data_IF_666997967003
#
_entry.id   IF_666997967003
#
_cell.length_a   1.000
_cell.length_b   1.000
_cell.length_c   1.000
_cell.angle_alpha   90.00
_cell.angle_beta   90.00
_cell.angle_gamma   90.00
#
_symmetry.space_group_name_H-M   'P 1'
#
loop_
_entity.id
_entity.type
_entity.pdbx_description
1 polymer ?
#
# COMPACT_ATOMS: atom_id res chain seq x y z
N UNK A 1 -53.11 -49.32 34.51
CA UNK A 1 -52.06 -49.75 34.05
C UNK A 1 -52.22 -48.41 32.87
N UNK A 2 -50.92 -47.83 32.86
CA UNK A 2 -51.29 -45.87 31.96
C UNK A 2 -51.09 -46.48 30.60
N UNK A 3 -51.99 -45.29 30.16
CA UNK A 3 -51.55 -44.03 28.97
C UNK A 3 -49.98 -44.10 28.48
N UNK A 4 -49.99 -44.12 27.39
CA UNK A 4 -48.66 -43.04 26.91
C UNK A 4 -49.15 -44.01 25.21
N UNK A 5 -49.82 -42.70 24.28
CA UNK A 5 -49.20 -41.50 23.78
C UNK A 5 -48.42 -41.62 21.97
N UNK A 6 -49.23 -41.69 21.25
CA UNK A 6 -48.53 -41.00 20.08
C UNK A 6 -47.91 -40.28 20.10
N UNK A 7 -46.68 -40.22 19.67
CA UNK A 7 -45.87 -38.77 19.15
C UNK A 7 -45.77 -39.38 17.42
N UNK A 8 -46.26 -38.21 16.96
CA UNK A 8 -46.34 -38.36 15.33
C UNK A 8 -44.64 -37.86 15.01
N UNK A 9 -44.20 -38.01 14.34
CA UNK A 9 -42.80 -37.24 13.65
C UNK A 9 -43.60 -35.73 12.94
N UNK A 10 -42.94 -35.18 13.53
CA UNK A 10 -43.12 -33.73 13.07
C UNK A 10 -42.29 -33.60 12.05
N UNK A 11 -42.71 -33.12 10.49
CA UNK A 11 -41.67 -32.18 9.82
C UNK A 11 -40.67 -31.45 10.08
N UNK A 12 -39.45 -31.33 10.11
CA UNK A 12 -38.68 -29.97 10.29
C UNK A 12 -39.12 -28.90 9.31
N UNK A 13 -39.48 -27.52 10.06
CA UNK A 13 -39.63 -26.78 9.31
C UNK A 13 -38.60 -26.45 8.58
N UNK A 14 -39.16 -26.50 7.38
CA UNK A 14 -38.33 -25.68 5.78
C UNK A 14 -37.42 -24.58 6.06
N UNK A 15 -36.71 -24.88 6.03
CA UNK A 15 -35.35 -24.10 6.84
C UNK A 15 -35.95 -22.95 5.75
N UNK A 16 -36.41 -21.70 6.33
CA UNK A 16 -36.31 -20.48 5.58
C UNK A 16 -35.55 -20.13 4.81
N UNK A 17 -35.76 -19.37 3.60
CA UNK A 17 -34.37 -19.08 2.48
C UNK A 17 -33.23 -18.01 3.19
N UNK A 18 -32.06 -18.92 3.60
CA UNK A 18 -30.93 -18.27 3.24
C UNK A 18 -30.80 -17.68 1.91
N UNK A 19 -30.88 -16.43 1.69
CA UNK A 19 -31.17 -15.07 0.93
C UNK A 19 -29.51 -15.72 0.78
N UNK A 20 -28.86 -15.25 -0.51
CA UNK A 20 -28.12 -15.78 -0.45
C UNK A 20 -27.37 -14.28 -0.42
N UNK A 21 -26.43 -14.07 0.33
CA UNK A 21 -25.75 -13.38 0.85
C UNK A 21 -24.80 -12.03 -0.62
N UNK A 22 -25.63 -10.99 -0.87
CA UNK A 22 -25.56 -10.24 -1.97
C UNK A 22 -24.16 -10.44 -1.95
N UNK A 23 -23.04 -10.42 -3.24
CA UNK A 23 -22.25 -10.92 -3.87
C UNK A 23 -21.47 -9.78 -3.29
N UNK A 24 -20.16 -9.27 -2.83
CA UNK A 24 -19.15 -8.69 -2.47
C UNK A 24 -18.77 -7.92 -4.10
N UNK A 25 -19.23 -7.86 -4.98
CA UNK A 25 -18.52 -8.03 -6.52
C UNK A 25 -18.80 -6.41 -7.06
N UNK A 26 -19.85 -5.66 -6.00
CA UNK A 26 -20.13 -4.15 -6.43
C UNK A 26 -19.16 -3.13 -6.20
N UNK A 27 -18.03 -4.03 -5.19
CA UNK A 27 -16.75 -3.14 -4.69
C UNK A 27 -15.69 -2.87 -5.73
N UNK A 28 -15.53 -3.69 -7.08
CA UNK A 28 -14.73 -4.04 -7.38
C UNK A 28 -14.55 -3.19 -8.93
N UNK A 29 -15.84 -3.32 -9.09
CA UNK A 29 -16.15 -2.35 -10.66
C UNK A 29 -16.29 -1.21 -10.06
N UNK A 30 -16.74 -0.41 -9.09
CA UNK A 30 -16.69 0.96 -8.22
C UNK A 30 -15.44 1.48 -8.03
N UNK A 31 -14.33 0.74 -7.87
CA UNK A 31 -13.08 0.73 -7.23
C UNK A 31 -12.38 1.03 -8.92
N UNK A 32 -12.64 0.15 -9.56
CA UNK A 32 -12.25 0.25 -11.34
C UNK A 32 -12.51 1.25 -11.81
N UNK A 33 -14.25 1.88 -12.01
CA UNK A 33 -14.39 3.39 -12.57
C UNK A 33 -13.72 4.40 -11.51
N UNK A 34 -13.79 4.68 -10.13
CA UNK A 34 -13.04 5.31 -9.54
C UNK A 34 -11.41 5.71 -10.22
N UNK A 35 -10.69 4.20 -10.07
CA UNK A 35 -9.22 4.67 -10.74
C UNK A 35 -9.35 4.83 -12.30
N UNK A 36 -10.33 4.41 -13.13
CA UNK A 36 -10.53 4.96 -14.59
C UNK A 36 -10.78 6.77 -14.32
N UNK A 37 -11.57 6.71 -13.77
CA UNK A 37 -12.47 8.41 -13.76
C UNK A 37 -11.05 9.41 -13.06
N UNK A 38 -10.23 8.74 -12.00
CA UNK A 38 -9.09 9.57 -11.27
C UNK A 38 -7.63 9.39 -12.89
N UNK A 39 -7.75 8.81 -13.71
CA UNK A 39 -7.04 8.43 -14.32
C UNK A 39 -7.19 9.63 -15.75
N UNK A 40 -8.99 9.42 -15.98
CA UNK A 40 -8.94 10.74 -17.07
C UNK A 40 -8.95 11.92 -16.63
N UNK A 41 -9.35 12.37 -15.00
CA UNK A 41 -8.81 13.42 -14.45
C UNK A 41 -7.85 13.79 -14.75
N UNK A 42 -6.68 12.85 -14.43
CA UNK A 42 -4.93 12.84 -14.58
C UNK A 42 -4.65 13.37 -16.26
N UNK A 43 -5.49 12.90 -16.77
CA UNK A 43 -5.37 13.29 -18.37
C UNK A 43 -5.22 14.16 -18.94
N UNK A 44 -6.29 15.01 -18.51
CA UNK A 44 -6.74 16.33 -19.41
C UNK A 44 -5.30 17.36 -18.77
N UNK A 45 -5.75 18.39 -20.18
CA UNK A 45 -4.28 19.19 -20.45
C UNK A 45 -3.79 20.25 -19.79
N UNK A 46 -2.54 19.46 -20.16
CA UNK A 46 -1.48 20.32 -20.42
C UNK A 46 -0.22 19.97 -20.92
N UNK A 47 0.50 20.99 -21.31
CA UNK A 47 1.83 21.14 -22.52
C UNK A 47 2.04 19.94 -22.82
N UNK A 48 2.40 19.31 -24.13
CA UNK A 48 3.06 18.20 -25.03
C UNK A 48 4.64 17.55 -24.33
N UNK A 49 5.01 18.91 -24.15
CA UNK A 49 6.61 18.41 -23.34
C UNK A 49 6.71 18.44 -21.86
N UNK A 50 7.08 17.04 -21.19
CA UNK A 50 7.12 17.39 -19.66
C UNK A 50 8.75 16.88 -20.59
N UNK A 51 9.90 18.01 -19.71
CA UNK A 51 11.42 17.82 -20.08
C UNK A 51 11.27 16.26 -19.31
N UNK A 52 12.58 15.78 -20.13
CA UNK A 52 12.78 14.50 -19.94
C UNK A 52 13.76 14.58 -18.32
N UNK A 53 14.17 13.50 -17.54
CA UNK A 53 14.88 13.66 -16.63
C UNK A 53 16.64 13.93 -17.11
N UNK A 54 17.41 14.62 -15.92
CA UNK A 54 18.28 15.13 -16.47
C UNK A 54 19.42 13.93 -16.09
N UNK A 55 19.40 13.04 -15.18
CA UNK A 55 20.25 11.98 -15.35
C UNK A 55 20.19 11.06 -16.62
N UNK A 56 19.09 10.74 -16.75
CA UNK A 56 18.98 9.61 -17.58
C UNK A 56 18.28 10.48 -19.40
N UNK A 57 18.00 11.40 -19.56
CA UNK A 57 17.52 11.65 -20.96
C UNK A 57 16.28 11.09 -21.26
N UNK A 58 16.17 9.96 -20.05
CA UNK A 58 14.50 9.43 -20.26
C UNK A 58 12.83 9.96 -20.21
N UNK A 59 11.90 9.88 -20.79
CA UNK A 59 10.96 11.10 -20.75
C UNK A 59 10.45 10.60 -19.23
N UNK A 60 10.08 12.05 -18.91
CA UNK A 60 9.13 11.34 -17.41
C UNK A 60 7.92 11.01 -17.45
N UNK A 61 7.33 10.32 -16.56
CA UNK A 61 6.26 9.33 -16.53
C UNK A 61 5.06 10.79 -15.70
N UNK A 62 4.26 11.06 -16.80
CA UNK A 62 3.18 11.86 -16.65
C UNK A 62 2.34 11.39 -15.52
N UNK A 63 1.98 10.22 -15.71
CA UNK A 63 0.66 9.93 -15.02
C UNK A 63 1.37 10.36 -13.41
N UNK A 64 2.52 9.20 -13.24
CA UNK A 64 3.55 9.40 -11.92
C UNK A 64 3.42 10.71 -11.72
N UNK A 65 3.83 11.74 -12.06
CA UNK A 65 3.98 13.30 -12.08
C UNK A 65 2.17 13.80 -11.63
N UNK A 66 1.96 13.63 -12.04
CA UNK A 66 0.18 14.37 -11.83
C UNK A 66 -0.18 13.58 -10.64
N UNK A 67 0.09 12.20 -10.74
CA UNK A 67 -0.88 11.65 -9.20
C UNK A 67 -0.31 12.01 -8.01
N UNK A 68 1.30 12.53 -8.20
CA UNK A 68 2.07 12.59 -7.24
C UNK A 68 1.90 14.16 -6.56
N UNK A 69 1.87 15.01 -7.15
CA UNK A 69 1.16 16.13 -7.68
C UNK A 69 -0.12 16.65 -7.17
N UNK A 70 -1.36 15.60 -7.41
CA UNK A 70 -2.66 16.55 -6.95
C UNK A 70 -2.87 15.84 -5.38
N UNK A 71 -1.89 14.45 -5.11
CA UNK A 71 -2.18 14.25 -3.60
C UNK A 71 -1.37 15.36 -2.53
N UNK A 72 -0.53 15.77 -3.35
CA UNK A 72 0.79 17.09 -2.48
C UNK A 72 -0.31 18.15 -2.93
N UNK A 73 -0.84 18.27 -3.74
CA UNK A 73 -1.29 20.04 -3.73
C UNK A 73 -2.54 19.92 -3.35
N UNK A 74 -3.74 18.77 -2.76
CA UNK A 74 -4.71 18.91 -2.69
C UNK A 74 -4.59 18.04 -1.07
N UNK A 75 -3.88 18.00 -0.31
CA UNK A 75 -3.69 17.54 1.00
C UNK A 75 -3.86 16.26 1.19
N UNK A 76 -4.85 15.78 0.29
CA UNK A 76 -6.10 14.59 0.61
C UNK A 76 -5.19 13.32 1.24
N UNK A 77 -3.98 12.78 0.73
CA UNK A 77 -3.33 11.69 1.03
C UNK A 77 -3.11 12.29 2.97
N UNK A 78 -2.61 13.17 2.91
CA UNK A 78 -1.90 13.50 4.54
C UNK A 78 -3.47 13.71 5.35
N UNK A 79 -4.54 13.89 4.78
CA UNK A 79 -5.73 14.11 5.41
C UNK A 79 -6.08 12.69 5.83
N UNK A 80 -6.17 11.69 4.63
CA UNK A 80 -6.49 10.49 4.53
C UNK A 80 -5.98 9.72 5.53
N UNK A 81 -4.38 9.74 5.65
CA UNK A 81 -3.37 9.24 6.58
C UNK A 81 -3.80 9.68 8.26
N UNK A 82 -4.25 10.99 8.10
CA UNK A 82 -4.55 11.22 10.00
C UNK A 82 -5.81 10.06 9.90
N UNK A 83 -6.93 10.41 9.39
CA UNK A 83 -8.34 10.00 9.64
C UNK A 83 -8.30 8.44 9.70
N UNK A 84 -7.20 8.02 8.81
CA UNK A 84 -6.97 6.42 9.07
C UNK A 84 -6.23 6.43 10.45
N UNK A 85 -5.74 6.48 11.01
CA UNK A 85 -5.33 6.56 12.64
C UNK A 85 -6.17 6.80 13.72
N UNK A 86 -6.82 7.94 13.55
CA UNK A 86 -8.24 8.62 14.19
C UNK A 86 -9.04 6.91 14.06
N UNK A 87 -9.44 6.58 13.21
CA UNK A 87 -10.71 5.55 12.79
C UNK A 87 -10.33 4.67 13.60
N UNK A 88 -8.58 4.30 13.15
CA UNK A 88 -8.43 2.98 13.56
C UNK A 88 -8.56 2.95 15.42
N UNK A 89 -8.40 3.93 16.15
CA UNK A 89 -8.17 3.86 17.40
C UNK A 89 -9.32 4.51 18.28
N UNK A 90 -10.54 4.96 17.17
CA UNK A 90 -11.96 5.37 17.99
C UNK A 90 -12.87 4.04 17.47
N UNK A 91 -12.99 3.22 16.86
CA UNK A 91 -13.67 1.77 16.39
C UNK A 91 -12.29 0.77 17.42
N UNK A 92 -11.44 0.69 17.16
CA UNK A 92 -11.11 -0.13 18.14
C UNK A 92 -11.46 -0.07 19.70
N UNK A 93 -11.45 1.26 20.58
CA UNK A 93 -12.51 1.75 21.60
C UNK A 93 -13.81 1.36 21.51
N UNK A 94 -14.66 1.76 20.68
CA UNK A 94 -16.08 1.83 20.39
C UNK A 94 -16.01 -0.07 20.33
N UNK A 95 -15.18 -0.94 19.77
CA UNK A 95 -15.65 -2.61 19.63
C UNK A 95 -15.17 -3.04 20.93
N UNK A 96 -14.68 -2.39 22.20
CA UNK A 96 -13.41 -3.05 23.10
C UNK A 96 -12.66 -3.47 23.05
N UNK A 97 -12.25 -3.30 22.03
CA UNK A 97 -10.01 -3.86 21.56
C UNK A 97 -9.75 -2.67 21.73
N UNK A 98 -9.02 -1.97 22.41
CA UNK A 98 -7.97 -0.82 22.41
C UNK A 98 -6.78 -0.79 21.70
N UNK A 99 -6.31 -0.29 20.85
CA UNK A 99 -5.17 -0.43 19.71
C UNK A 99 -4.15 -0.14 21.16
N UNK A 100 -3.02 -0.98 21.26
CA UNK A 100 -1.97 -0.91 21.97
C UNK A 100 -1.64 0.33 21.70
N UNK A 101 0.09 0.80 22.55
CA UNK A 101 0.57 2.58 22.33
C UNK A 101 1.05 1.70 21.26
N UNK A 102 1.99 0.48 21.17
CA UNK A 102 3.33 0.29 19.50
C UNK A 102 2.13 -0.20 18.01
N UNK A 103 0.98 -1.12 18.37
CA UNK A 103 0.20 -0.50 17.08
C UNK A 103 -0.75 0.73 16.52
N UNK A 104 -0.57 1.58 17.69
CA UNK A 104 -1.05 3.41 17.24
C UNK A 104 0.69 3.87 16.99
N UNK A 105 2.06 3.56 17.40
CA UNK A 105 2.88 4.32 16.44
C UNK A 105 3.43 3.33 15.48
N UNK A 106 3.26 2.28 15.05
CA UNK A 106 3.35 1.86 14.10
C UNK A 106 2.30 2.41 12.95
N UNK A 107 1.21 2.27 12.86
CA UNK A 107 0.28 3.06 12.49
C UNK A 107 0.81 4.64 12.08
N UNK A 108 1.12 5.49 12.97
CA UNK A 108 1.64 6.86 12.35
C UNK A 108 2.78 6.82 11.94
N UNK A 109 4.17 5.53 11.97
CA UNK A 109 5.31 5.50 11.32
C UNK A 109 4.47 5.02 9.76
N UNK A 110 4.11 4.62 9.68
CA UNK A 110 2.99 4.21 8.52
C UNK A 110 2.98 5.48 7.38
N UNK A 111 1.74 6.25 8.29
CA UNK A 111 1.24 7.46 7.87
C UNK A 111 1.79 8.02 7.64
N UNK A 112 3.37 8.34 8.10
CA UNK A 112 4.41 9.50 8.20
C UNK A 112 5.18 9.19 6.75
N UNK A 113 5.64 7.72 6.33
CA UNK A 113 6.37 7.12 5.63
C UNK A 113 5.55 7.54 4.61
N UNK A 114 4.42 7.08 4.13
CA UNK A 114 3.30 7.19 3.03
C UNK A 114 3.61 8.34 3.07
N UNK A 115 3.16 9.73 3.42
CA UNK A 115 2.86 10.98 3.46
C UNK A 115 4.27 11.70 2.61
N UNK A 116 5.84 11.39 3.72
CA UNK A 116 6.94 11.56 3.03
C UNK A 116 7.25 10.65 2.04
N UNK A 117 6.86 10.09 1.67
CA UNK A 117 7.07 9.12 0.17
C UNK A 117 6.24 10.33 -0.93
N UNK A 118 4.67 10.65 -0.65
CA UNK A 118 4.37 11.54 -2.08
C UNK A 118 4.98 12.70 -1.72
N UNK A 119 5.03 13.43 -0.94
CA UNK A 119 5.87 14.43 -1.24
C UNK A 119 7.31 14.14 -1.63
N UNK A 120 8.29 13.85 -1.17
CA UNK A 120 9.09 12.94 -2.26
C UNK A 120 9.06 13.01 -3.46
N UNK A 121 8.38 11.62 -4.26
CA UNK A 121 7.72 11.29 -5.22
C UNK A 121 7.69 12.93 -5.99
N UNK A 122 6.95 13.70 -5.83
CA UNK A 122 6.35 14.53 -6.22
C UNK A 122 7.76 15.72 -6.58
N UNK A 123 8.28 15.91 -5.60
CA UNK A 123 9.68 16.38 -5.98
C UNK A 123 10.49 15.59 -7.15
N UNK A 124 10.55 14.56 -6.92
CA UNK A 124 11.51 13.74 -7.46
C UNK A 124 10.65 14.04 -9.40
N UNK A 125 9.40 13.74 -9.25
CA UNK A 125 8.55 13.36 -10.54
C UNK A 125 8.36 14.70 -11.09
N UNK A 126 8.41 15.77 -10.33
CA UNK A 126 7.68 17.86 -11.04
C UNK A 126 8.95 18.34 -10.74
N UNK A 127 10.05 17.90 -10.62
CA UNK A 127 10.89 19.40 -11.38
C UNK A 127 10.93 20.25 -11.98
N UNK A 128 10.71 19.99 -13.32
CA UNK A 128 10.20 20.59 -14.41
C UNK A 128 9.32 21.50 -14.20
N UNK A 129 8.37 21.42 -13.51
CA UNK A 129 7.06 22.11 -12.93
C UNK A 129 7.64 23.56 -11.72
N UNK A 130 8.49 22.83 -11.05
CA UNK A 130 9.05 23.75 -10.11
C UNK A 130 10.19 25.09 -10.75
N UNK A 131 10.75 24.13 -12.22
CA UNK A 131 11.56 25.22 -13.23
C UNK A 131 10.68 26.34 -13.22
N UNK A 132 9.72 25.65 -13.78
CA UNK A 132 8.40 26.77 -14.41
C UNK A 132 8.04 27.93 -13.39
N UNK A 133 7.84 27.47 -11.89
CA UNK A 133 7.34 28.47 -11.05
C UNK A 133 8.33 28.95 -10.33
N UNK A 134 9.72 29.13 -11.16
CA UNK A 134 11.07 30.21 -10.84
C UNK A 134 12.06 29.18 -9.49
N UNK A 135 12.52 27.78 -9.77
CA UNK A 135 12.61 27.09 -8.55
C UNK A 135 14.10 26.69 -9.75
N UNK A 136 14.89 27.34 -10.39
CA UNK A 136 15.78 26.46 -11.26
C UNK A 136 16.88 25.26 -10.86
N UNK A 137 17.02 25.58 -9.47
CA UNK A 137 17.70 24.43 -8.52
C UNK A 137 16.85 23.72 -8.49
N UNK A 138 15.82 23.20 -8.34
CA UNK A 138 15.44 21.74 -8.50
C UNK A 138 15.37 21.55 -9.96
N UNK A 139 16.24 21.75 -10.91
CA UNK A 139 16.22 20.99 -12.38
C UNK A 139 17.53 21.06 -12.43
N UNK A 140 18.52 20.29 -11.52
CA UNK A 140 19.69 19.93 -12.00
C UNK A 140 20.15 18.55 -12.16
N UNK A 141 21.40 17.75 -12.22
CA UNK A 141 21.35 16.80 -12.09
C UNK A 141 21.93 16.28 -10.44
N UNK A 142 22.61 17.28 -9.96
CA UNK A 142 22.56 17.26 -7.98
C UNK A 142 20.96 16.76 -7.55
N UNK A 143 19.96 18.08 -7.93
CA UNK A 143 18.57 17.91 -7.33
C UNK A 143 18.26 16.67 -7.88
N UNK A 144 18.38 16.36 -9.02
CA UNK A 144 17.50 15.02 -9.14
C UNK A 144 17.81 14.24 -8.35
N UNK A 145 19.63 13.82 -8.30
CA UNK A 145 20.37 12.51 -7.63
C UNK A 145 19.74 12.84 -6.36
N UNK A 146 19.71 13.95 -5.67
CA UNK A 146 19.06 13.90 -4.08
C UNK A 146 18.17 13.40 -4.18
N UNK A 147 16.68 13.80 -4.59
CA UNK A 147 15.40 13.45 -4.87
C UNK A 147 14.93 12.02 -5.05
N UNK A 148 15.97 11.70 -6.23
CA UNK A 148 15.77 10.01 -6.01
C UNK A 148 16.69 9.10 -5.20
N UNK A 149 17.70 9.56 -4.45
CA UNK A 149 17.85 8.96 -3.36
C UNK A 149 16.91 8.93 -2.39
N UNK A 150 16.52 9.82 -1.79
CA UNK A 150 15.28 10.24 -1.10
C UNK A 150 13.87 9.56 -1.86
N UNK A 151 13.15 9.13 -2.81
CA UNK A 151 12.53 8.80 -3.16
C UNK A 151 12.63 7.05 -3.14
N UNK A 152 14.11 6.45 -3.36
CA UNK A 152 14.35 4.99 -2.70
C UNK A 152 14.11 4.83 -0.98
N UNK A 153 14.69 6.03 -0.31
CA UNK A 153 14.31 5.37 0.79
C UNK A 153 12.64 5.82 1.54
N UNK A 154 12.07 6.41 0.56
CA UNK A 154 10.62 6.58 1.16
C UNK A 154 10.10 5.47 0.64
N UNK A 155 10.13 4.64 -0.76
CA UNK A 155 9.47 3.67 -1.00
C UNK A 155 10.35 2.77 0.03
N UNK A 156 11.38 2.38 0.85
CA UNK A 156 11.34 0.82 1.44
C UNK A 156 10.94 1.72 2.99
N UNK A 157 10.82 2.84 3.18
CA UNK A 157 10.30 3.05 4.65
C UNK A 157 9.00 2.82 4.98
N UNK A 158 8.38 2.63 3.30
CA UNK A 158 6.55 2.39 3.10
C UNK A 158 6.63 0.69 3.30
N UNK A 159 7.28 0.25 2.92
CA UNK A 159 7.65 -1.16 2.59
C UNK A 159 7.47 -1.87 3.64
N UNK A 160 8.62 -1.60 4.55
CA UNK A 160 9.07 -1.49 5.96
C UNK A 160 7.68 -1.20 7.13
N UNK A 161 7.57 0.07 7.07
CA UNK A 161 6.30 0.46 8.35
C UNK A 161 5.23 -1.03 8.09
N UNK A 162 4.98 -0.55 6.86
CA UNK A 162 3.39 -1.72 6.35
C UNK A 162 3.83 -3.25 6.90
N UNK A 163 5.35 -3.69 6.55
CA UNK A 163 5.40 -4.84 7.24
C UNK A 163 5.39 -5.03 9.37
N UNK A 164 5.86 -3.79 9.55
CA UNK A 164 5.63 -3.61 10.82
C UNK A 164 4.27 -3.29 11.43
N UNK A 165 3.52 -3.06 10.71
CA UNK A 165 2.16 -2.62 10.84
C UNK A 165 1.15 -3.77 10.89
N UNK A 166 1.62 -4.45 10.49
CA UNK A 166 0.95 -6.11 10.08
C UNK A 166 1.48 -6.68 11.13
N UNK A 167 3.02 -6.82 11.50
CA UNK A 167 3.35 -7.59 12.28
C UNK A 167 2.61 -7.43 13.41
N UNK A 168 2.31 -6.27 14.20
CA UNK A 168 1.71 -5.34 15.24
C UNK A 168 0.10 -6.27 15.40
N UNK A 169 -0.38 -6.00 14.13
CA UNK A 169 -1.79 -7.00 14.00
C UNK A 169 -2.00 -8.31 14.54
N UNK A 170 -1.04 -8.58 13.97
CA UNK A 170 -1.04 -10.50 13.81
C UNK A 170 -0.17 -11.01 14.36
N UNK A 171 0.05 -10.71 15.66
CA UNK A 171 1.12 -11.19 16.91
C UNK A 171 1.22 -12.51 17.18
N UNK A 172 0.47 -12.98 16.68
CA UNK A 172 0.31 -14.62 16.69
C UNK A 172 1.22 -15.38 15.52
N UNK A 173 1.69 -14.53 14.82
CA UNK A 173 2.65 -14.88 13.69
C UNK A 173 4.43 -14.44 13.98
N UNK A 174 4.90 -15.28 14.67
CA UNK A 174 6.28 -14.77 15.59
C UNK A 174 7.01 -14.20 14.11
N UNK A 175 6.96 -15.06 13.01
CA UNK A 175 7.64 -15.19 11.65
C UNK A 175 8.05 -14.07 11.32
N UNK A 176 6.33 -12.73 11.23
CA UNK A 176 6.09 -11.29 10.98
C UNK A 176 7.13 -10.26 11.61
N UNK A 177 7.00 -10.49 12.96
CA UNK A 177 8.16 -9.78 13.58
C UNK A 177 9.64 -9.62 13.38
N UNK A 178 10.31 -10.94 13.02
CA UNK A 178 10.98 -11.00 12.27
C UNK A 178 11.97 -10.46 11.21
N UNK A 179 10.40 -10.54 10.59
CA UNK A 179 10.49 -10.19 8.58
C UNK A 179 10.29 -8.61 9.05
N UNK A 180 9.72 -8.14 9.89
CA UNK A 180 9.95 -6.66 9.99
C UNK A 180 11.11 -5.88 10.31
N UNK A 181 11.95 -6.89 11.26
CA UNK A 181 13.44 -6.18 11.82
C UNK A 181 13.92 -6.48 10.39
N UNK A 182 13.84 -7.23 9.83
CA UNK A 182 14.82 -7.60 8.49
C UNK A 182 14.43 -6.50 7.44
N UNK A 183 13.12 -6.19 7.32
CA UNK A 183 12.76 -4.97 6.23
C UNK A 183 13.48 -3.48 7.04
N UNK A 184 13.48 -3.60 8.41
CA UNK A 184 13.82 -2.38 8.71
C UNK A 184 15.52 -2.19 8.60
N UNK A 185 16.03 -3.41 8.31
CA UNK A 185 17.70 -3.15 7.87
C UNK A 185 17.62 -3.01 6.48
N UNK A 186 17.30 -3.70 6.07
CA UNK A 186 16.90 -3.00 4.54
C UNK A 186 16.37 -1.82 4.15
N UNK A 187 16.09 -0.86 4.84
CA UNK A 187 15.61 0.04 4.32
C UNK A 187 17.04 1.09 4.95
N UNK A 188 17.88 0.73 5.85
CA UNK A 188 18.56 1.29 6.15
C UNK A 188 19.86 0.69 5.40
N UNK A 189 19.73 -0.14 4.50
CA UNK A 189 21.09 -0.42 3.82
C UNK A 189 20.81 0.12 2.49
N UNK A 190 19.11 0.04 2.37
CA UNK A 190 18.83 1.13 0.92
C UNK A 190 19.42 2.86 1.19
N UNK A 191 19.28 3.04 2.32
CA UNK A 191 19.63 4.58 2.68
C UNK A 191 21.38 4.22 2.42
N UNK A 192 22.09 4.18 2.87
CA UNK A 192 23.42 3.27 2.41
C UNK A 192 23.97 3.69 1.09
N UNK A 193 23.17 2.32 0.49
CA UNK A 193 23.34 2.38 -1.01
C UNK A 193 23.46 3.03 -1.80
N UNK A 194 21.99 3.74 -1.75
CA UNK A 194 21.47 4.98 -2.22
C UNK A 194 22.34 6.32 -2.03
N UNK A 195 23.18 6.29 -1.05
CA UNK A 195 24.11 7.59 -0.62
C UNK A 195 25.41 7.13 -1.40
N UNK A 196 25.47 5.80 -1.53
CA UNK A 196 26.93 5.39 -1.74
C UNK A 196 27.06 5.31 -3.37
N UNK A 197 26.06 4.67 -3.77
CA UNK A 197 26.27 4.76 -5.53
C UNK A 197 25.16 4.52 -6.41
N UNK A 198 24.38 5.43 -5.96
CA UNK A 198 23.82 6.58 -7.12
C UNK A 198 24.23 7.74 -7.62
N UNK A 199 24.12 8.30 -8.82
CA UNK A 199 23.26 7.41 -9.51
C UNK A 199 23.91 6.29 -10.61
N UNK A 200 25.34 5.51 -10.24
CA UNK A 200 25.65 4.26 -10.98
C UNK A 200 24.73 3.52 -11.32
N UNK A 201 24.51 3.15 -12.30
CA UNK A 201 23.63 2.15 -12.84
C UNK A 201 23.87 0.45 -12.06
N UNK A 202 25.27 0.29 -11.63
CA UNK A 202 25.04 -0.53 -10.63
C UNK A 202 24.33 -0.59 -9.48
N UNK A 203 23.76 1.01 -8.94
CA UNK A 203 23.49 0.90 -7.66
C UNK A 203 22.27 1.03 -7.46
N UNK A 204 21.78 1.68 -8.61
CA UNK A 204 20.19 1.26 -8.92
C UNK A 204 19.56 -0.33 -8.87
N UNK A 205 20.16 -1.00 -9.75
CA UNK A 205 19.68 -2.44 -9.52
C UNK A 205 19.80 -3.01 -8.41
N UNK A 206 21.21 -3.10 -7.65
CA UNK A 206 21.12 -3.31 -6.06
C UNK A 206 20.15 -2.44 -4.75
N UNK A 207 19.64 -1.12 -5.30
CA UNK A 207 18.70 -0.38 -4.24
C UNK A 207 17.66 -0.96 -4.56
N UNK A 208 17.29 -2.07 -6.20
CA UNK A 208 15.91 -2.03 -6.60
C UNK A 208 15.78 -3.67 -6.03
N UNK A 209 16.66 -4.61 -6.28
CA UNK A 209 16.94 -5.45 -5.50
C UNK A 209 16.37 -5.75 -3.75
N UNK A 210 16.72 -4.93 -3.26
CA UNK A 210 16.53 -4.54 -1.95
C UNK A 210 15.29 -4.66 -1.66
N UNK A 211 14.38 -3.46 -2.38
CA UNK A 211 13.28 -3.09 -2.53
C UNK A 211 12.09 -4.20 -2.94
N UNK A 212 12.54 -4.76 -4.08
CA UNK A 212 11.96 -5.57 -4.33
C UNK A 212 12.04 -7.18 -3.56
N UNK A 213 12.78 -7.17 -3.09
CA UNK A 213 12.63 -8.53 -1.64
C UNK A 213 11.75 -8.31 -0.80
N UNK A 214 11.84 -6.44 -0.13
CA UNK A 214 10.82 -6.46 0.97
C UNK A 214 9.23 -6.18 0.36
N UNK A 215 8.97 -5.92 -1.15
CA UNK A 215 7.77 -6.04 -1.98
C UNK A 215 7.50 -7.34 -1.97
N UNK A 216 8.58 -8.42 -2.10
CA UNK A 216 7.91 -9.65 -2.54
C UNK A 216 7.36 -10.36 -0.84
N UNK A 217 8.31 -10.07 -0.01
CA UNK A 217 7.73 -10.44 0.95
C UNK A 217 6.64 -9.65 1.49
N UNK A 218 6.13 -8.58 1.59
CA UNK A 218 5.06 -7.77 1.73
C UNK A 218 3.69 -8.70 0.77
N UNK A 219 4.06 -8.70 0.10
CA UNK A 219 3.16 -9.33 -1.65
C UNK A 219 2.69 -11.15 -0.90
N UNK A 220 3.42 -11.57 -1.05
CA UNK A 220 3.74 -12.93 -0.47
C UNK A 220 2.80 -13.08 0.67
N UNK A 221 2.97 -12.52 1.97
CA UNK A 221 2.13 -12.49 2.70
C UNK A 221 1.00 -12.06 2.05
N UNK A 222 1.04 -10.93 1.73
CA UNK A 222 -0.80 -10.62 1.56
C UNK A 222 -1.29 -11.75 0.72
N UNK A 223 -1.00 -12.57 -0.21
CA UNK A 223 -1.75 -13.76 -1.17
C UNK A 223 -1.99 -14.66 0.24
N UNK A 224 -1.02 -15.16 0.73
CA UNK A 224 -0.86 -15.72 2.17
C UNK A 224 -1.97 -15.76 3.02
N UNK A 225 -2.45 -14.65 3.41
CA UNK A 225 -3.58 -14.47 4.08
C UNK A 225 -4.48 -14.37 3.67
N UNK A 226 -5.04 -13.87 2.66
CA UNK A 226 -6.15 -13.92 1.93
C UNK A 226 -6.00 -15.56 1.22
N UNK A 227 -5.02 -16.49 0.77
CA UNK A 227 -5.69 -18.10 0.64
C UNK A 227 -5.76 -18.39 1.71
N UNK A 228 -5.44 -18.30 3.10
CA UNK A 228 -5.60 -18.62 4.57
C UNK A 228 -6.96 -18.40 5.09
N UNK A 229 -7.62 -17.35 4.86
CA UNK A 229 -8.53 -16.95 4.95
C UNK A 229 -10.07 -16.90 4.30
N UNK A 230 -9.68 -17.41 3.17
CA UNK A 230 -10.22 -17.82 2.17
C UNK A 230 -11.52 -18.90 2.59
N UNK A 231 -13.09 -18.82 2.06
CA UNK A 231 -13.92 -20.15 2.48
C UNK A 231 -13.45 -21.44 1.69
N UNK A 232 -13.04 -22.52 2.50
CA UNK A 232 -12.40 -24.00 1.73
C UNK A 232 -13.23 -24.22 0.54
N UNK A 233 -14.20 -24.02 0.18
CA UNK A 233 -14.60 -23.99 -1.25
C UNK A 233 -14.54 -22.96 -2.23
N UNK A 234 -13.87 -21.85 -2.00
CA UNK A 234 -13.00 -21.24 -2.78
C UNK A 234 -10.98 -21.32 -2.86
N UNK A 235 -10.91 -22.52 -1.93
CA UNK A 235 -9.65 -22.88 -1.66
C UNK A 235 -9.22 -24.39 -2.85
N UNK A 236 -10.47 -24.93 -3.46
CA UNK A 236 -10.77 -26.09 -4.48
C UNK A 236 -10.64 -25.57 -5.60
N UNK A 237 -9.70 -25.41 -6.05
CA UNK A 237 -9.65 -25.88 -7.38
C UNK A 237 -7.95 -26.92 -7.91
N UNK A 238 -8.11 -27.60 -8.79
CA UNK A 238 -6.64 -28.25 -8.99
C UNK A 238 -6.63 -29.32 -8.12
N UNK A 239 -7.44 -30.39 -8.85
CA UNK A 239 -6.82 -31.66 -7.80
C UNK A 239 -8.03 -32.22 -9.02
N UNK A 240 -8.43 -32.03 -10.30
CA UNK A 240 -8.97 -32.97 -10.86
C UNK A 240 -8.64 -32.51 -12.47
N UNK A 241 -7.52 -32.77 -13.52
CA UNK A 241 -7.45 -33.28 -14.53
C UNK A 241 -6.41 -34.47 -14.46
N UNK A 242 -6.40 -35.69 -14.65
CA UNK A 242 -5.93 -36.73 -14.77
C UNK A 242 -4.87 -37.05 -16.03
#
# INVERSE_FOLDING_TARGET
>A
VNQADGLAYAPLPAASGLRPAARPLLHADQMRWAAVRLAATLETEEPSERLPYVLTGLPRSRFRGKAMGWLHKTRSWYVTAALYIALAAVVGRQMGNPLSKTQLAFRACAAAATSANVFISDRYHNPDLRLRAGRPDAYSAEAETWALRCDYVGISSVLTTQLWLWSSNMAWMHQLKLVGVVSGLMTFAVAVLARAVVPRKAGHSAVKVLMGAQFAALLGYLAWTVWATAPVACRVSVRSAG
#
